data_IF_782284858009
#
_entry.id   IF_782284858009
#
_cell.length_a   1.000
_cell.length_b   1.000
_cell.length_c   1.000
_cell.angle_alpha   90.00
_cell.angle_beta   90.00
_cell.angle_gamma   90.00
#
_symmetry.space_group_name_H-M   'P 1'
#
loop_
_entity.id
_entity.type
_entity.pdbx_description
1 polymer ?
#
# COMPACT_ATOMS: atom_id res chain seq x y z
N UNK A 1 -5.96 -44.07 -63.09
CA UNK A 1 -6.75 -43.87 -61.42
C UNK A 1 -5.24 -43.58 -60.83
N UNK A 2 -5.12 -42.35 -60.10
CA UNK A 2 -3.95 -42.56 -58.76
C UNK A 2 -2.54 -41.89 -59.57
N UNK A 3 -2.52 -40.60 -59.69
CA UNK A 3 -1.38 -40.27 -58.82
C UNK A 3 -0.59 -38.79 -59.15
N UNK A 4 -0.72 -37.36 -58.31
CA UNK A 4 -0.10 -37.80 -57.09
C UNK A 4 0.02 -36.25 -56.67
N UNK A 5 0.13 -36.26 -55.27
CA UNK A 5 -0.24 -34.82 -54.40
C UNK A 5 1.37 -33.79 -54.66
N UNK A 6 1.12 -32.64 -54.38
CA UNK A 6 2.13 -32.04 -54.34
C UNK A 6 1.81 -30.44 -53.86
N UNK A 7 2.68 -30.00 -52.72
CA UNK A 7 2.40 -29.36 -51.59
C UNK A 7 1.76 -27.49 -51.83
N UNK A 8 0.91 -27.37 -51.28
CA UNK A 8 0.87 -25.96 -50.77
C UNK A 8 1.04 -25.51 -49.48
N UNK A 9 1.96 -24.97 -49.39
CA UNK A 9 2.39 -24.14 -48.54
C UNK A 9 2.22 -22.83 -47.91
N UNK A 10 1.17 -22.65 -46.87
CA UNK A 10 0.49 -21.86 -46.59
C UNK A 10 1.23 -20.66 -45.79
N UNK A 11 1.73 -19.70 -46.23
CA UNK A 11 2.42 -18.09 -45.23
C UNK A 11 1.41 -18.39 -44.61
N UNK A 12 2.39 -18.84 -43.21
CA UNK A 12 2.40 -17.81 -41.74
C UNK A 12 2.99 -16.52 -41.83
N UNK A 13 1.89 -15.44 -42.10
CA UNK A 13 1.75 -14.07 -41.93
C UNK A 13 2.26 -13.93 -40.72
N UNK A 14 3.42 -13.82 -39.96
CA UNK A 14 3.78 -13.10 -38.60
C UNK A 14 3.02 -11.72 -38.60
N UNK A 15 2.06 -11.78 -37.40
CA UNK A 15 1.74 -10.75 -36.40
C UNK A 15 2.50 -9.87 -36.49
N UNK A 16 3.40 -9.15 -36.89
CA UNK A 16 3.98 -7.45 -36.88
C UNK A 16 3.32 -6.69 -35.87
N UNK A 17 4.06 -6.95 -34.62
CA UNK A 17 3.00 -5.30 -34.03
C UNK A 17 3.55 -4.40 -34.59
N UNK A 18 1.98 -3.13 -35.32
CA UNK A 18 1.73 -2.42 -35.64
C UNK A 18 1.88 -1.12 -34.28
N UNK A 19 2.38 -0.50 -33.62
CA UNK A 19 2.83 0.61 -33.26
C UNK A 19 1.54 1.24 -33.55
N UNK A 20 0.26 1.54 -32.96
CA UNK A 20 -0.57 2.94 -32.77
C UNK A 20 0.29 4.15 -33.14
N UNK A 21 -0.06 4.79 -34.03
CA UNK A 21 0.82 6.35 -33.84
C UNK A 21 0.58 7.07 -33.28
N UNK A 22 -0.54 7.06 -32.51
CA UNK A 22 -1.00 8.21 -31.61
C UNK A 22 -1.01 7.37 -29.81
N UNK A 23 -0.09 7.03 -29.66
CA UNK A 23 -0.26 6.34 -27.76
C UNK A 23 0.24 7.39 -27.29
N UNK A 24 -0.24 7.47 -26.10
CA UNK A 24 -0.06 8.54 -25.17
C UNK A 24 1.54 7.66 -24.77
N UNK A 25 2.23 8.76 -24.28
CA UNK A 25 3.33 8.54 -22.95
C UNK A 25 2.53 8.01 -21.68
N UNK A 26 2.98 7.20 -20.69
CA UNK A 26 2.91 7.08 -19.42
C UNK A 26 2.46 8.35 -18.93
N UNK A 27 3.56 9.15 -18.63
CA UNK A 27 3.41 10.69 -17.94
C UNK A 27 2.60 11.47 -18.15
N UNK A 28 2.24 11.52 -19.78
CA UNK A 28 0.75 12.12 -20.36
C UNK A 28 -0.69 11.84 -19.77
N UNK A 29 -0.57 10.40 -19.56
CA UNK A 29 -1.38 9.42 -18.51
C UNK A 29 -1.60 10.02 -17.46
N UNK A 30 -0.38 9.95 -16.60
CA UNK A 30 -0.15 10.47 -15.20
C UNK A 30 -0.89 11.94 -14.93
N UNK A 31 0.00 12.41 -15.85
CA UNK A 31 -0.32 14.36 -15.88
C UNK A 31 -1.63 14.37 -15.63
N UNK A 32 -2.70 13.66 -16.29
CA UNK A 32 -4.03 13.88 -16.97
C UNK A 32 -4.55 13.32 -15.36
N UNK A 33 -4.55 12.40 -15.56
CA UNK A 33 -5.27 11.63 -14.07
C UNK A 33 -4.94 12.96 -12.67
N UNK A 34 -3.64 13.15 -12.33
CA UNK A 34 -3.37 13.99 -11.26
C UNK A 34 -3.66 14.91 -10.89
N UNK A 35 -4.42 15.81 -12.36
CA UNK A 35 -4.82 16.83 -13.08
C UNK A 35 -6.27 16.91 -12.13
N UNK A 36 -7.16 16.27 -12.74
CA UNK A 36 -8.43 15.61 -12.85
C UNK A 36 -8.85 14.73 -11.26
N UNK A 37 -8.05 14.66 -10.97
CA UNK A 37 -8.18 13.99 -9.81
C UNK A 37 -8.20 15.05 -7.99
N UNK A 38 -9.01 15.03 -7.53
CA UNK A 38 -9.30 15.35 -6.07
C UNK A 38 -9.08 14.13 -5.10
N UNK A 39 -7.76 13.82 -4.42
CA UNK A 39 -7.63 12.87 -3.65
C UNK A 39 -8.26 13.15 -2.80
N UNK A 40 -8.51 13.76 -1.74
CA UNK A 40 -9.67 13.83 -0.77
C UNK A 40 -10.79 13.16 -1.16
N UNK A 41 -11.40 13.26 -1.98
CA UNK A 41 -12.42 12.81 -2.50
C UNK A 41 -13.04 11.77 -3.29
N UNK A 42 -12.07 11.74 -4.77
CA UNK A 42 -12.38 11.03 -5.37
C UNK A 42 -10.70 9.89 -5.53
N UNK A 43 -11.14 8.27 -5.94
CA UNK A 43 -10.27 7.79 -6.41
C UNK A 43 -9.53 7.69 -7.80
N UNK A 44 -8.06 7.40 -7.67
CA UNK A 44 -7.57 7.26 -8.67
C UNK A 44 -7.74 5.82 -9.88
N UNK A 45 -7.99 4.99 -9.41
CA UNK A 45 -8.45 3.71 -9.98
C UNK A 45 -9.56 4.02 -11.24
N UNK A 46 -10.77 4.70 -10.98
CA UNK A 46 -11.88 4.90 -12.05
C UNK A 46 -11.67 6.25 -13.01
N UNK A 47 -10.40 6.92 -12.69
CA UNK A 47 -9.69 7.40 -13.98
C UNK A 47 -8.85 7.01 -14.69
N UNK A 48 -7.64 6.32 -14.07
CA UNK A 48 -6.77 5.35 -14.41
C UNK A 48 -7.62 4.53 -15.87
N UNK A 49 -8.30 3.28 -14.76
CA UNK A 49 -9.34 2.60 -15.88
C UNK A 49 -9.61 3.30 -17.52
N UNK A 50 -9.86 4.64 -17.20
CA UNK A 50 -10.66 5.27 -18.49
C UNK A 50 -9.44 5.65 -19.33
N UNK A 51 -8.34 5.59 -19.04
CA UNK A 51 -7.37 6.54 -19.87
C UNK A 51 -6.40 5.25 -20.01
N UNK A 52 -6.23 4.34 -19.12
CA UNK A 52 -4.94 3.25 -19.93
C UNK A 52 -5.44 2.85 -20.98
N UNK A 53 -6.35 2.54 -21.90
CA UNK A 53 -6.12 2.26 -23.12
C UNK A 53 -5.78 2.87 -24.10
N UNK A 54 -5.24 4.28 -23.54
CA UNK A 54 -4.55 5.25 -24.31
C UNK A 54 -3.19 5.36 -24.78
N UNK A 55 -2.41 4.55 -23.82
CA UNK A 55 -1.25 3.99 -23.52
C UNK A 55 -0.44 2.50 -23.60
N UNK A 56 0.50 2.23 -24.11
CA UNK A 56 1.03 0.69 -23.84
C UNK A 56 2.06 0.38 -22.40
N UNK A 57 2.69 1.85 -22.13
CA UNK A 57 3.23 1.82 -21.20
C UNK A 57 1.92 1.70 -19.38
N UNK A 58 1.23 0.95 -19.51
CA UNK A 58 -0.11 0.87 -18.59
C UNK A 58 0.66 1.03 -17.12
N UNK A 59 1.43 0.48 -17.44
CA UNK A 59 2.16 0.57 -15.62
C UNK A 59 3.11 1.16 -15.26
N UNK A 60 3.59 2.05 -15.91
CA UNK A 60 4.17 3.05 -15.57
C UNK A 60 3.55 3.98 -15.30
N UNK A 61 2.78 4.39 -16.29
CA UNK A 61 1.55 5.17 -16.39
C UNK A 61 0.65 5.18 -14.11
N UNK A 62 0.30 4.16 -14.09
CA UNK A 62 -0.25 3.65 -12.80
C UNK A 62 1.06 3.47 -11.74
N UNK A 63 1.80 3.29 -11.88
CA UNK A 63 2.99 3.92 -10.65
C UNK A 63 3.73 5.43 -10.98
N UNK A 64 3.57 6.03 -11.59
CA UNK A 64 3.96 7.38 -11.73
C UNK A 64 2.52 8.40 -10.73
N UNK A 65 1.23 7.61 -11.02
CA UNK A 65 -0.01 8.13 -10.46
C UNK A 65 0.26 7.83 -8.49
N UNK A 66 0.60 6.57 -8.50
CA UNK A 66 0.43 6.50 -7.04
C UNK A 66 1.79 6.49 -6.40
N UNK A 67 2.37 6.20 -7.20
CA UNK A 67 3.74 7.41 -6.54
C UNK A 67 3.94 8.55 -6.00
N UNK A 68 3.61 9.07 -7.10
CA UNK A 68 3.09 10.71 -7.06
C UNK A 68 2.43 11.15 -5.44
N UNK A 69 1.15 10.42 -5.96
CA UNK A 69 0.16 10.57 -4.77
C UNK A 69 0.87 10.16 -3.20
N UNK A 70 1.49 9.19 -3.24
CA UNK A 70 1.82 8.99 -2.19
C UNK A 70 2.85 9.71 -1.30
N UNK A 71 3.92 10.76 -1.95
CA UNK A 71 4.93 11.35 -1.80
C UNK A 71 4.23 12.74 -1.86
N UNK A 72 3.31 13.38 -2.09
CA UNK A 72 2.53 14.53 -2.88
C UNK A 72 3.13 16.04 -1.81
N UNK A 73 2.87 15.46 -0.80
CA UNK A 73 3.61 16.77 0.17
C UNK A 73 5.15 17.20 0.13
N UNK A 74 5.63 15.75 0.13
CA UNK A 74 7.30 16.11 0.14
C UNK A 74 7.66 16.53 -1.16
N UNK A 75 6.80 16.09 -2.24
CA UNK A 75 7.44 16.68 -3.90
C UNK A 75 6.79 18.19 -3.63
N UNK A 76 6.01 18.83 -3.30
CA UNK A 76 5.20 19.93 -2.93
C UNK A 76 6.33 20.88 -2.26
N UNK A 77 6.95 19.90 -1.22
CA UNK A 77 7.76 20.96 -0.54
C UNK A 77 9.14 21.07 -1.52
N UNK A 78 9.73 20.21 -2.33
CA UNK A 78 10.86 20.19 -3.22
C UNK A 78 10.71 21.53 -3.86
N UNK A 79 9.36 21.27 -4.41
CA UNK A 79 8.67 22.14 -6.12
C UNK A 79 8.71 23.26 -5.61
N UNK A 80 8.25 24.07 -3.80
CA UNK A 80 7.49 25.17 -3.64
C UNK A 80 9.24 25.93 -3.45
N UNK A 81 10.35 25.05 -3.09
CA UNK A 81 11.66 25.48 -2.38
C UNK A 81 12.27 26.15 -3.70
N UNK A 82 12.22 25.07 -5.02
CA UNK A 82 13.27 24.95 -6.11
C UNK A 82 12.00 25.89 -7.47
N UNK A 83 10.94 26.27 -7.40
CA UNK A 83 10.26 27.04 -7.70
C UNK A 83 10.36 28.61 -7.40
N UNK A 84 10.67 28.73 -6.10
CA UNK A 84 10.23 30.38 -5.60
C UNK A 84 8.85 30.40 -5.35
N UNK A 85 7.74 29.77 -5.04
CA UNK A 85 6.40 29.74 -5.49
C UNK A 85 5.74 29.03 -4.44
N UNK A 86 4.71 28.80 -3.79
CA UNK A 86 3.91 27.89 -3.19
C UNK A 86 3.06 27.34 -4.87
N UNK A 87 3.16 26.11 -4.12
CA UNK A 87 2.07 25.14 -5.14
C UNK A 87 0.82 25.61 -5.65
N UNK A 88 -0.01 26.23 -4.88
CA UNK A 88 -1.21 26.95 -4.32
C UNK A 88 -1.11 28.08 -6.02
N UNK A 89 0.11 28.31 -6.48
CA UNK A 89 0.22 29.22 -8.00
C UNK A 89 0.75 29.27 -8.97
N UNK A 90 0.94 27.72 -8.83
CA UNK A 90 1.17 27.08 -10.22
C UNK A 90 0.01 26.51 -10.47
N UNK A 91 0.07 26.37 -11.77
CA UNK A 91 -1.86 26.35 -12.66
C UNK A 91 -1.66 24.86 -12.68
N UNK A 92 -2.69 24.17 -12.81
CA UNK A 92 -2.93 22.67 -11.72
C UNK A 92 -1.85 21.94 -13.01
N UNK A 93 -2.33 21.79 -14.39
CA UNK A 93 -1.60 21.24 -15.26
C UNK A 93 0.08 21.11 -15.60
N UNK A 94 0.34 22.29 -15.18
CA UNK A 94 1.75 22.53 -14.88
C UNK A 94 2.41 21.82 -13.44
N UNK A 95 1.51 22.02 -12.20
CA UNK A 95 1.88 21.07 -11.16
C UNK A 95 1.82 19.67 -11.29
N UNK A 96 0.83 19.21 -11.92
CA UNK A 96 1.23 17.43 -12.06
C UNK A 96 2.24 17.68 -12.99
N UNK A 97 2.56 18.12 -13.86
CA UNK A 97 3.92 17.64 -14.77
C UNK A 97 4.75 17.65 -13.84
N UNK A 98 4.69 18.43 -13.33
CA UNK A 98 6.19 19.25 -12.35
C UNK A 98 6.33 18.00 -11.13
N UNK A 99 5.35 17.66 -10.64
CA UNK A 99 5.25 16.55 -9.61
C UNK A 99 5.61 14.83 -9.82
N UNK A 100 5.43 14.86 -11.20
CA UNK A 100 5.91 13.64 -12.19
C UNK A 100 7.30 13.99 -12.09
N UNK A 101 8.15 14.75 -12.86
CA UNK A 101 9.13 15.20 -13.24
C UNK A 101 9.77 15.23 -11.68
N UNK A 102 9.50 15.34 -10.47
CA UNK A 102 10.59 15.75 -9.53
C UNK A 102 10.10 14.10 -8.95
N UNK A 103 9.00 13.60 -8.91
CA UNK A 103 9.09 12.05 -8.10
C UNK A 103 10.10 11.30 -9.19
N UNK A 104 10.27 11.25 -10.70
CA UNK A 104 11.07 10.58 -11.52
C UNK A 104 12.71 11.02 -11.12
N UNK A 105 12.85 12.19 -10.61
CA UNK A 105 13.72 12.66 -10.42
C UNK A 105 14.79 12.12 -9.53
N UNK A 106 13.73 12.22 -8.07
CA UNK A 106 13.63 11.33 -6.97
C UNK A 106 14.18 9.96 -6.88
N UNK A 107 13.25 8.86 -7.19
CA UNK A 107 12.39 8.01 -6.80
C UNK A 107 12.61 7.09 -8.08
N UNK A 108 13.18 7.42 -9.38
CA UNK A 108 14.08 6.83 -10.50
C UNK A 108 15.01 6.40 -11.17
N UNK A 109 16.25 6.73 -10.21
CA UNK A 109 17.65 6.76 -10.59
C UNK A 109 18.16 6.24 -11.45
N UNK A 110 17.72 5.06 -12.06
CA UNK A 110 17.93 4.19 -13.81
C UNK A 110 17.03 5.38 -14.71
N UNK A 111 16.65 6.00 -14.65
CA UNK A 111 16.05 7.37 -15.59
C UNK A 111 16.79 8.21 -16.03
N UNK A 112 17.61 8.64 -16.69
CA UNK A 112 17.77 9.43 -17.01
C UNK A 112 17.50 11.11 -17.01
N UNK A 113 18.33 11.65 -16.49
CA UNK A 113 17.67 13.40 -16.13
C UNK A 113 17.42 14.25 -17.36
N UNK A 114 18.28 14.02 -18.50
CA UNK A 114 17.71 14.48 -19.19
C UNK A 114 15.82 13.88 -20.27
N UNK A 115 15.96 12.41 -19.97
CA UNK A 115 14.68 12.19 -20.37
C UNK A 115 13.12 12.38 -20.14
N UNK A 116 13.89 12.78 -18.37
CA UNK A 116 12.49 13.12 -17.40
C UNK A 116 11.91 14.89 -17.89
N UNK A 117 13.72 15.15 -18.05
CA UNK A 117 13.18 16.72 -18.31
C UNK A 117 12.45 17.03 -19.84
N UNK A 118 12.86 16.35 -20.53
CA UNK A 118 12.90 16.68 -21.87
C UNK A 118 10.74 16.03 -22.41
N UNK A 119 10.77 14.65 -22.10
CA UNK A 119 8.96 14.66 -22.12
C UNK A 119 8.29 15.27 -20.87
N UNK A 120 8.72 16.19 -19.56
CA UNK A 120 8.11 17.01 -19.12
C UNK A 120 7.34 18.09 -19.91
N UNK A 121 8.58 18.82 -20.77
CA UNK A 121 8.87 19.83 -21.67
C UNK A 121 7.52 19.19 -22.78
N UNK A 122 7.80 18.32 -23.21
CA UNK A 122 6.87 18.00 -24.17
C UNK A 122 5.59 18.00 -23.99
N UNK A 123 5.24 16.85 -22.65
CA UNK A 123 3.61 17.29 -21.95
C UNK A 123 3.18 18.65 -21.83
N UNK A 124 4.27 19.40 -21.30
CA UNK A 124 3.58 20.79 -21.32
C UNK A 124 2.87 21.80 -22.51
N UNK A 125 4.09 21.42 -23.69
CA UNK A 125 3.51 21.62 -25.22
C UNK A 125 2.62 21.13 -25.64
N UNK A 126 2.56 20.06 -25.30
CA UNK A 126 1.09 19.26 -25.65
C UNK A 126 -0.31 19.32 -24.81
N UNK A 127 -0.20 20.21 -23.46
CA UNK A 127 -1.16 20.53 -22.51
C UNK A 127 -1.53 21.47 -22.50
N UNK A 128 -0.57 22.33 -22.64
CA UNK A 128 -0.31 24.55 -21.92
C UNK A 128 -0.08 25.02 -22.87
N UNK A 129 0.75 24.42 -24.13
CA UNK A 129 1.61 24.90 -24.89
C UNK A 129 2.79 25.11 -24.67
N UNK A 130 3.55 26.13 -25.62
CA UNK A 130 5.00 26.70 -25.72
C UNK A 130 5.36 27.72 -25.23
N UNK A 131 4.69 28.29 -24.87
CA UNK A 131 5.03 29.47 -23.88
C UNK A 131 5.71 29.00 -22.07
N UNK A 132 4.64 28.13 -21.92
CA UNK A 132 4.57 27.94 -20.42
C UNK A 132 6.18 26.35 -19.93
N UNK A 133 6.68 25.93 -21.56
CA UNK A 133 7.51 25.39 -21.25
C UNK A 133 8.81 25.44 -20.39
N UNK A 134 9.24 26.78 -20.52
CA UNK A 134 10.44 27.66 -20.15
C UNK A 134 10.32 27.63 -18.48
N UNK A 135 9.65 27.69 -18.03
CA UNK A 135 9.36 27.70 -16.58
C UNK A 135 9.00 25.92 -15.92
N UNK A 136 8.76 24.65 -16.59
CA UNK A 136 8.87 23.74 -16.43
C UNK A 136 10.27 23.55 -16.28
N UNK A 137 10.89 23.58 -17.70
CA UNK A 137 11.90 22.68 -17.65
C UNK A 137 13.21 24.08 -16.64
N UNK A 138 13.00 24.87 -16.36
CA UNK A 138 13.82 25.56 -15.41
C UNK A 138 13.89 25.54 -14.40
N UNK A 139 12.55 24.94 -13.30
CA UNK A 139 12.13 24.25 -12.63
C UNK A 139 13.13 22.92 -12.21
N UNK A 140 12.20 21.77 -13.24
CA UNK A 140 13.70 20.33 -13.07
C UNK A 140 14.99 20.54 -12.96
N UNK A 141 15.21 21.56 -14.25
CA UNK A 141 16.78 21.53 -14.16
C UNK A 141 17.26 22.10 -12.91
N UNK A 142 16.89 23.26 -12.47
CA UNK A 142 17.33 23.23 -10.71
C UNK A 142 17.31 22.66 -9.56
N UNK A 143 15.92 21.83 -9.54
CA UNK A 143 15.67 20.34 -8.93
C UNK A 143 17.16 19.96 -9.36
N UNK A 144 17.16 19.33 -10.23
CA UNK A 144 18.15 18.61 -11.10
C UNK A 144 19.74 18.74 -10.51
N UNK A 145 19.97 19.67 -10.29
CA UNK A 145 21.08 20.56 -10.18
C UNK A 145 21.78 20.78 -8.93
N UNK A 146 20.71 20.52 -7.98
CA UNK A 146 20.59 20.60 -6.50
C UNK A 146 20.52 18.88 -5.77
N UNK A 147 20.55 18.00 -6.59
CA UNK A 147 20.54 17.10 -6.16
C UNK A 147 22.17 16.43 -6.26
N UNK A 148 22.23 16.32 -4.80
CA UNK A 148 23.82 15.54 -4.70
C UNK A 148 23.92 14.25 -4.94
N UNK A 149 23.02 13.28 -4.47
CA UNK A 149 22.58 11.70 -4.69
C UNK A 149 21.58 11.53 -4.90
N UNK A 150 21.48 10.72 -5.69
CA UNK A 150 19.88 10.03 -5.96
C UNK A 150 19.77 8.48 -5.61
N UNK A 151 20.57 7.96 -5.19
CA UNK A 151 21.00 6.67 -3.72
C UNK A 151 21.57 6.71 -2.61
N UNK A 152 21.36 7.99 -1.61
CA UNK A 152 22.88 7.68 -0.46
C UNK A 152 22.33 7.48 0.51
N UNK A 153 23.25 6.69 1.19
CA UNK A 153 22.76 5.87 2.64
C UNK A 153 22.15 7.04 3.21
N UNK A 154 21.09 6.49 4.16
CA UNK A 154 20.71 7.42 5.07
C UNK A 154 20.91 7.47 6.33
N UNK A 155 21.95 6.39 7.11
CA UNK A 155 23.15 7.06 7.64
C UNK A 155 23.93 8.69 7.68
N UNK A 156 24.36 8.65 6.44
CA UNK A 156 25.07 10.02 6.18
C UNK A 156 24.25 11.02 5.72
N UNK A 157 22.65 10.98 5.46
CA UNK A 157 21.76 11.85 4.96
C UNK A 157 21.65 12.89 5.75
N UNK A 158 21.38 14.10 5.51
CA UNK A 158 21.03 15.08 5.81
C UNK A 158 19.19 14.99 5.88
N UNK A 159 18.69 14.71 7.18
CA UNK A 159 17.00 14.73 7.13
C UNK A 159 16.33 15.90 6.31
N UNK A 160 16.61 17.27 6.50
CA UNK A 160 15.79 18.53 6.15
C UNK A 160 16.36 18.61 4.61
N UNK A 161 16.90 17.51 3.81
CA UNK A 161 17.23 17.72 2.52
C UNK A 161 17.27 16.22 1.72
N UNK A 162 16.62 15.43 2.67
CA UNK A 162 16.45 14.25 1.93
C UNK A 162 15.36 13.50 1.28
N UNK A 163 14.29 12.99 0.56
CA UNK A 163 13.56 12.49 -0.04
C UNK A 163 14.10 10.79 0.64
N UNK A 164 12.94 10.62 0.95
CA UNK A 164 13.08 8.85 1.52
C UNK A 164 12.66 8.28 0.54
N UNK A 165 13.15 7.29 -0.25
CA UNK A 165 12.82 6.17 -1.47
C UNK A 165 12.43 4.61 -0.29
N UNK A 166 13.59 4.32 0.45
CA UNK A 166 13.52 2.81 1.05
C UNK A 166 14.06 2.93 2.67
N UNK A 167 14.12 2.48 3.14
CA UNK A 167 14.80 2.25 5.23
C UNK A 167 15.86 2.76 4.84
N UNK A 168 16.82 2.37 4.18
CA UNK A 168 18.52 2.33 3.75
C UNK A 168 18.84 3.67 2.81
N UNK A 169 18.13 3.70 1.49
CA UNK A 169 18.18 4.61 0.55
C UNK A 169 17.35 6.13 0.59
N UNK A 170 18.27 6.77 0.45
CA UNK A 170 17.23 8.27 0.00
C UNK A 170 17.71 9.30 -1.27
N UNK A 171 17.00 10.09 -1.70
CA UNK A 171 17.84 11.32 -2.83
C UNK A 171 18.00 12.26 -2.04
N UNK A 172 19.73 12.80 -1.91
CA UNK A 172 19.62 14.11 -0.97
C UNK A 172 19.54 15.33 -2.23
N UNK A 173 19.83 16.50 -1.33
CA UNK A 173 19.89 17.98 -2.07
C UNK A 173 20.88 18.12 -1.19
N UNK A 174 21.20 19.28 -1.40
CA UNK A 174 22.03 20.41 -0.95
C UNK A 174 21.76 21.50 -0.19
N UNK A 175 20.01 21.47 -0.06
CA UNK A 175 19.63 22.40 0.45
C UNK A 175 18.18 22.38 1.05
N UNK A 176 17.87 22.78 2.39
CA UNK A 176 16.85 22.20 3.32
C UNK A 176 15.59 22.67 2.86
N UNK A 177 14.79 21.62 2.43
CA UNK A 177 13.00 21.88 2.22
C UNK A 177 12.44 21.01 3.00
N UNK A 178 12.66 20.10 3.80
CA UNK A 178 11.64 19.67 4.48
C UNK A 178 11.73 20.65 6.17
N UNK A 179 10.70 20.34 7.24
CA UNK A 179 10.89 20.98 8.40
C UNK A 179 11.61 20.54 8.92
N UNK A 180 12.46 21.12 10.48
CA UNK A 180 13.34 20.36 11.09
C UNK A 180 12.81 19.49 12.11
N UNK A 181 12.86 18.45 11.87
CA UNK A 181 12.17 17.49 12.67
C UNK A 181 12.97 17.41 14.27
N UNK A 182 13.89 18.77 14.76
CA UNK A 182 14.37 18.46 16.26
C UNK A 182 13.23 19.93 16.65
N UNK A 183 12.59 20.66 15.69
CA UNK A 183 11.26 21.61 16.15
C UNK A 183 10.41 21.13 16.05
N UNK A 184 10.05 19.94 14.86
CA UNK A 184 8.52 19.77 14.94
C UNK A 184 8.60 18.11 14.34
N UNK A 185 8.81 17.08 14.98
CA UNK A 185 8.86 15.54 14.28
C UNK A 185 7.75 15.37 14.00
N UNK A 186 6.38 15.55 14.01
CA UNK A 186 5.10 15.33 13.62
C UNK A 186 5.71 16.51 12.33
N UNK A 187 5.24 16.93 11.98
CA UNK A 187 5.43 18.17 11.02
C UNK A 187 6.58 17.56 10.39
N UNK A 188 7.71 16.66 10.44
CA UNK A 188 8.63 16.61 9.77
C UNK A 188 8.27 15.24 8.48
N UNK A 189 7.36 14.27 9.99
CA UNK A 189 6.69 12.97 9.36
C UNK A 189 6.06 12.96 8.17
N UNK A 190 5.27 14.42 9.01
CA UNK A 190 4.03 14.60 8.14
C UNK A 190 4.42 14.77 6.55
N UNK A 191 5.09 15.47 6.93
CA UNK A 191 5.72 16.17 5.03
C UNK A 191 6.45 15.21 4.66
N UNK A 192 7.16 14.59 5.35
CA UNK A 192 8.02 13.40 3.87
C UNK A 192 7.39 12.33 4.02
N UNK A 193 6.48 12.07 4.47
CA UNK A 193 5.14 10.66 4.27
C UNK A 193 3.49 10.95 3.80
N UNK A 194 3.46 12.62 3.41
CA UNK A 194 2.19 12.79 2.99
C UNK A 194 0.86 12.30 4.09
N UNK A 195 1.45 12.49 5.10
CA UNK A 195 0.98 11.86 6.01
C UNK A 195 -0.42 13.35 7.17
N UNK A 196 -1.46 12.94 7.56
CA UNK A 196 -2.27 14.08 8.12
C UNK A 196 -1.19 14.36 9.25
N UNK A 197 -0.88 15.88 9.91
CA UNK A 197 -0.44 15.73 11.13
C UNK A 197 -0.60 14.97 12.25
N UNK A 198 -2.27 15.34 12.05
CA UNK A 198 -2.74 14.77 13.72
C UNK A 198 -2.22 13.28 13.88
N UNK A 199 -2.46 12.49 12.94
CA UNK A 199 -2.91 11.24 12.73
C UNK A 199 -1.27 10.95 13.14
N UNK A 200 -0.06 11.67 12.48
CA UNK A 200 1.28 11.46 13.37
C UNK A 200 1.49 11.64 14.64
N UNK A 201 1.16 12.50 14.91
CA UNK A 201 1.39 13.40 16.50
C UNK A 201 0.14 11.95 17.37
N UNK A 202 -1.19 11.45 17.21
CA UNK A 202 -1.84 10.51 17.87
C UNK A 202 -0.65 9.35 17.82
N UNK A 203 0.18 8.69 16.86
CA UNK A 203 0.77 7.89 17.15
C UNK A 203 2.38 8.04 17.56
N UNK A 204 2.70 9.38 17.55
CA UNK A 204 3.88 10.19 18.42
C UNK A 204 3.90 9.73 19.78
N UNK A 205 2.27 9.61 19.87
CA UNK A 205 2.03 10.09 21.33
C UNK A 205 2.14 8.37 21.92
N UNK A 206 1.03 7.50 21.11
CA UNK A 206 1.33 6.02 21.57
C UNK A 206 2.10 5.24 21.64
N UNK A 207 2.90 5.48 20.31
CA UNK A 207 3.65 4.05 19.92
C UNK A 207 5.32 5.14 20.23
N UNK A 208 5.68 6.23 20.41
CA UNK A 208 6.45 6.80 20.56
C UNK A 208 7.42 7.35 19.05
N UNK A 209 8.32 8.02 19.15
CA UNK A 209 9.33 8.22 17.21
C UNK A 209 9.33 7.35 17.01
N UNK A 210 10.40 6.28 17.70
CA UNK A 210 10.99 5.64 16.74
C UNK A 210 9.86 4.39 15.97
N UNK A 211 8.57 3.93 16.47
CA UNK A 211 7.85 3.20 15.87
C UNK A 211 7.27 4.00 14.81
N UNK A 212 6.80 5.50 15.39
CA UNK A 212 5.88 6.27 14.10
C UNK A 212 7.15 6.32 12.79
N UNK A 213 8.17 6.22 12.59
CA UNK A 213 9.35 6.70 11.87
C UNK A 213 9.11 5.09 11.36
N UNK A 214 9.25 3.99 11.95
CA UNK A 214 8.49 2.87 11.25
C UNK A 214 7.39 2.47 10.44
N UNK A 215 6.28 3.26 10.65
CA UNK A 215 4.63 3.22 10.44
C UNK A 215 4.88 4.35 9.11
N UNK A 216 5.39 5.14 8.76
CA UNK A 216 5.40 5.92 8.01
C UNK A 216 5.99 5.62 6.99
N UNK A 217 6.83 5.21 7.07
CA UNK A 217 7.92 4.17 6.26
C UNK A 217 6.89 3.34 5.33
N UNK A 218 6.23 2.58 6.51
CA UNK A 218 5.18 1.16 5.98
C UNK A 218 4.53 1.95 5.42
N UNK A 219 3.56 2.95 5.57
CA UNK A 219 2.44 3.39 4.69
C UNK A 219 3.27 4.14 3.64
N UNK A 220 4.47 4.48 3.30
CA UNK A 220 5.20 4.47 2.00
C UNK A 220 5.37 3.62 1.06
N UNK A 221 5.80 2.64 1.63
CA UNK A 221 6.12 1.13 0.86
C UNK A 221 5.20 0.75 -0.58
N UNK A 222 5.62 0.77 -1.15
CA UNK A 222 5.17 0.29 -2.99
C UNK A 222 4.60 -1.55 -1.82
N UNK A 223 3.04 -1.23 -2.09
CA UNK A 223 2.60 -2.52 -1.99
C UNK A 223 3.05 -3.62 -2.38
N UNK A 224 3.32 -4.94 -2.27
CA UNK A 224 3.26 -6.48 -2.92
C UNK A 224 1.81 -6.83 -3.39
N UNK A 225 1.59 -7.28 -4.37
CA UNK A 225 0.49 -8.25 -4.53
C UNK A 225 0.47 -9.56 -3.42
N UNK A 226 -0.44 -9.49 -2.40
CA UNK A 226 -0.92 -11.20 -1.83
C UNK A 226 -1.67 -12.17 -2.17
N UNK A 227 -1.48 -12.90 -2.69
CA UNK A 227 -2.66 -14.15 -2.81
C UNK A 227 -2.59 -15.30 -1.91
N UNK A 228 -3.55 -15.49 -1.43
CA UNK A 228 -4.01 -17.19 -1.12
C UNK A 228 -4.21 -18.04 -1.98
N UNK A 229 -3.34 -19.03 -1.66
CA UNK A 229 -3.87 -20.10 -2.93
C UNK A 229 -4.97 -20.59 -2.23
N UNK A 230 -6.10 -21.27 -3.26
CA UNK A 230 -7.46 -22.08 -2.88
C UNK A 230 -6.95 -23.70 -2.83
N UNK A 231 -6.95 -24.43 -2.07
CA UNK A 231 -6.28 -25.52 -1.55
C UNK A 231 -7.55 -26.85 -2.29
N UNK A 232 -8.55 -26.26 -2.38
CA UNK A 232 -9.99 -27.15 -3.07
C UNK A 232 -9.37 -27.30 -4.64
N UNK A 233 -8.29 -26.44 -4.81
CA UNK A 233 -8.48 -26.67 -6.70
C UNK A 233 -6.78 -26.70 -7.10
N UNK A 234 -5.64 -26.31 -6.52
CA UNK A 234 -4.37 -26.35 -6.43
C UNK A 234 -3.42 -26.10 -5.60
N UNK A 235 -2.52 -26.46 -5.40
CA UNK A 235 -1.25 -26.22 -4.31
C UNK A 235 -0.69 -24.91 -4.65
N UNK A 236 0.36 -24.32 -3.83
CA UNK A 236 1.51 -23.27 -4.27
C UNK A 236 2.43 -23.55 -5.10
N UNK A 237 3.11 -24.67 -5.43
CA UNK A 237 3.76 -25.43 -6.00
C UNK A 237 3.44 -24.80 -7.32
N UNK A 238 2.48 -25.72 -7.88
CA UNK A 238 1.55 -25.56 -9.38
C UNK A 238 1.19 -24.14 -9.66
N UNK A 239 0.68 -23.59 -9.02
CA UNK A 239 0.41 -22.07 -9.32
C UNK A 239 1.69 -20.94 -9.02
N UNK A 240 2.69 -21.42 -8.80
CA UNK A 240 3.79 -20.96 -8.88
C UNK A 240 4.83 -20.86 -9.97
N UNK A 241 5.17 -22.31 -10.20
CA UNK A 241 4.88 -22.72 -12.11
C UNK A 241 4.26 -22.14 -13.12
N UNK A 242 2.93 -22.12 -12.58
CA UNK A 242 2.39 -21.27 -13.37
C UNK A 242 2.38 -19.64 -13.46
N UNK A 243 2.85 -19.28 -12.61
CA UNK A 243 3.01 -17.60 -12.71
C UNK A 243 4.47 -17.91 -13.60
N UNK A 244 5.70 -18.89 -13.35
CA UNK A 244 6.63 -19.05 -13.75
C UNK A 244 6.55 -18.97 -15.43
N UNK A 245 5.77 -19.58 -15.77
CA UNK A 245 5.40 -20.02 -17.29
C UNK A 245 4.37 -18.93 -18.19
N UNK A 246 4.33 -18.09 -17.24
CA UNK A 246 3.83 -16.73 -17.85
C UNK A 246 4.46 -15.57 -17.81
N UNK A 247 5.34 -16.06 -17.17
CA UNK A 247 6.72 -14.17 -17.00
C UNK A 247 6.62 -13.79 -15.52
N UNK A 248 5.15 -14.42 -14.83
CA UNK A 248 4.82 -13.61 -13.69
C UNK A 248 6.00 -13.74 -12.44
N UNK A 249 6.67 -12.89 -11.99
CA UNK A 249 7.43 -13.05 -10.72
C UNK A 249 6.82 -13.14 -9.36
N UNK A 250 6.95 -14.10 -8.55
CA UNK A 250 5.84 -14.99 -7.73
C UNK A 250 6.90 -15.72 -6.33
N UNK A 251 6.65 -15.49 -5.54
CA UNK A 251 7.41 -16.62 -4.31
C UNK A 251 6.41 -16.52 -3.45
N UNK A 252 7.04 -17.73 -2.67
CA UNK A 252 6.38 -17.98 -1.53
C UNK A 252 6.24 -17.05 -0.40
N UNK A 253 5.35 -16.52 -0.26
CA UNK A 253 4.87 -15.68 1.28
C UNK A 253 5.47 -15.88 2.53
N UNK A 254 6.48 -15.61 3.26
CA UNK A 254 6.88 -15.95 4.34
C UNK A 254 6.66 -14.56 5.19
N UNK A 255 5.66 -15.06 6.29
CA UNK A 255 5.72 -14.08 7.06
C UNK A 255 6.73 -14.34 7.82
N UNK A 256 8.19 -13.65 7.30
CA UNK A 256 9.04 -13.20 8.53
C UNK A 256 8.43 -12.40 9.32
N UNK A 257 8.57 -13.09 10.85
CA UNK A 257 8.87 -12.50 11.75
C UNK A 257 9.39 -10.93 11.47
N UNK A 258 8.78 -9.73 11.00
CA UNK A 258 9.45 -8.56 10.15
C UNK A 258 10.54 -7.96 11.17
N UNK A 259 10.69 -8.60 12.22
CA UNK A 259 11.92 -7.95 13.42
C UNK A 259 12.84 -8.84 12.50
N UNK A 260 12.70 -10.03 12.04
CA UNK A 260 14.21 -11.22 12.27
C UNK A 260 14.26 -10.58 10.67
N UNK A 261 13.44 -10.26 9.59
CA UNK A 261 13.87 -9.98 8.18
C UNK A 261 14.79 -8.25 8.53
N UNK A 262 13.87 -7.72 9.35
CA UNK A 262 14.19 -6.41 9.28
C UNK A 262 15.74 -6.32 10.10
N UNK A 263 16.03 -7.31 11.19
CA UNK A 263 17.14 -7.56 11.68
C UNK A 263 18.40 -8.42 11.34
N UNK A 264 17.60 -8.95 10.02
CA UNK A 264 18.95 -9.55 9.06
C UNK A 264 19.13 -8.87 7.98
N UNK A 265 18.21 -7.62 7.32
CA UNK A 265 18.81 -7.01 6.50
C UNK A 265 19.02 -5.15 7.10
N UNK A 266 19.28 -5.09 8.85
CA UNK A 266 19.87 -4.59 9.01
C UNK A 266 19.16 -2.91 9.22
N UNK A 267 17.75 -3.17 9.31
CA UNK A 267 16.26 -2.58 9.76
C UNK A 267 16.19 -2.33 10.70
N UNK A 268 16.72 -3.31 11.56
CA UNK A 268 16.41 -3.32 13.06
C UNK A 268 17.90 -3.54 13.35
N UNK A 269 18.56 -2.38 13.75
CA UNK A 269 19.53 -1.62 14.91
C UNK A 269 18.58 -0.49 16.33
N UNK A 270 18.96 -1.37 17.10
CA UNK A 270 18.73 -0.39 17.96
C UNK A 270 19.46 1.07 17.90
N UNK A 271 20.08 1.29 16.48
CA UNK A 271 20.67 2.12 16.20
C UNK A 271 20.63 2.70 14.46
N UNK A 272 20.12 2.22 14.14
CA UNK A 272 19.85 2.18 12.98
C UNK A 272 18.81 2.91 11.84
N UNK A 273 17.84 3.93 12.29
CA UNK A 273 17.28 5.23 11.35
C UNK A 273 18.91 5.86 11.39
N UNK A 274 18.77 6.78 10.12
CA UNK A 274 19.87 7.57 9.53
C UNK A 274 21.00 8.12 10.77
N UNK A 275 22.35 7.45 10.62
CA UNK A 275 23.62 7.87 12.12
C UNK A 275 23.12 9.82 12.42
N UNK A 276 22.40 10.51 11.34
CA UNK A 276 22.12 11.84 11.25
C UNK A 276 21.43 12.62 13.17
N UNK A 277 20.06 10.97 13.02
CA UNK A 277 19.84 11.20 14.09
C UNK A 277 20.41 11.25 15.58
N UNK A 278 21.70 10.18 15.50
CA UNK A 278 21.65 10.07 16.53
C UNK A 278 23.06 11.63 16.78
N UNK A 279 23.12 12.28 15.86
CA UNK A 279 24.19 13.82 16.26
C UNK A 279 23.14 14.32 16.88
N UNK A 280 21.94 15.03 16.81
CA UNK A 280 20.78 15.68 17.51
C UNK A 280 19.94 14.71 18.59
N UNK A 281 19.98 13.87 19.16
CA UNK A 281 19.71 12.56 19.98
C UNK A 281 20.55 12.01 20.53
N UNK A 282 21.92 12.33 20.57
CA UNK A 282 22.31 11.90 22.31
C UNK A 282 21.87 12.69 23.21
N UNK A 283 22.19 12.01 24.30
CA UNK A 283 22.08 12.51 25.53
C UNK A 283 22.85 13.93 25.98
N UNK A 284 22.31 15.39 25.48
CA UNK A 284 22.79 16.48 25.80
C UNK A 284 22.95 16.36 27.68
N UNK A 285 24.26 15.84 27.60
CA UNK A 285 25.03 16.16 29.23
C UNK A 285 23.84 17.19 29.93
N UNK A 286 23.00 17.24 30.70
CA UNK A 286 22.44 18.24 31.46
C UNK A 286 21.60 17.18 31.93
N UNK A 287 21.72 16.96 33.28
CA UNK A 287 20.34 16.45 34.16
C UNK A 287 19.57 16.88 34.16
N UNK A 288 17.83 15.89 33.85
CA UNK A 288 16.68 16.65 34.75
C UNK A 288 16.82 15.87 35.87
N UNK A 289 16.44 16.76 36.87
CA UNK A 289 16.23 16.05 38.17
C UNK A 289 14.88 15.02 38.30
N UNK A 290 14.95 13.98 38.99
CA UNK A 290 13.64 13.32 39.21
C UNK A 290 12.53 14.19 39.89
N UNK A 291 11.21 14.25 39.00
CA UNK A 291 10.10 14.85 39.48
C UNK A 291 9.52 14.12 41.08
N UNK A 292 9.62 15.21 41.62
CA UNK A 292 8.54 14.66 43.21
C UNK A 292 7.86 14.36 42.98
N UNK A 293 6.86 13.15 43.27
CA UNK A 293 5.56 13.34 43.61
C UNK A 293 4.70 14.15 44.38
N UNK A 294 3.48 15.12 43.89
CA UNK A 294 2.39 15.53 44.28
C UNK A 294 1.69 14.77 45.02
N UNK A 295 0.91 15.29 45.68
CA UNK A 295 -0.21 14.50 47.04
C UNK A 295 -1.32 14.07 45.93
N UNK A 296 -1.78 12.95 46.12
CA UNK A 296 -3.39 12.71 45.50
C UNK A 296 -4.30 13.21 46.07
N UNK A 297 -4.73 13.65 45.57
CA UNK A 297 -6.32 14.38 45.65
C UNK A 297 -7.60 12.75 45.85
N UNK A 298 -8.81 13.84 46.34
CA UNK A 298 -9.50 12.71 46.48
C UNK A 298 -10.49 11.98 45.35
N UNK A 299 -10.68 10.63 45.67
CA UNK A 299 -11.70 9.88 44.62
C UNK A 299 -12.60 10.36 44.43
N UNK A 300 -13.43 10.19 43.23
CA UNK A 300 -14.88 9.90 43.11
C UNK A 300 -14.92 9.07 42.17
N UNK A 301 -15.91 8.32 42.35
CA UNK A 301 -16.46 6.36 42.35
C UNK A 301 -17.27 6.42 40.78
N UNK A 302 -16.95 6.17 40.47
CA UNK A 302 -17.56 5.59 38.46
C UNK A 302 -16.65 4.77 38.32
N UNK A 303 -17.33 3.73 38.85
CA UNK A 303 -16.39 1.79 38.73
C UNK A 303 -16.43 1.42 37.10
N UNK A 304 -15.11 1.97 36.57
CA UNK A 304 -14.66 1.15 35.52
C UNK A 304 -14.48 -0.66 35.66
N UNK A 305 -15.02 -0.86 35.02
CA UNK A 305 -15.17 -2.68 35.10
C UNK A 305 -13.65 -3.18 34.57
N UNK A 306 -13.07 -3.55 35.74
CA UNK A 306 -11.64 -3.79 35.42
C UNK A 306 -11.18 -4.54 34.04
N UNK A 307 -10.39 -3.70 33.35
CA UNK A 307 -9.92 -4.94 32.22
C UNK A 307 -9.18 -5.74 32.61
N UNK A 308 -9.49 -7.33 32.39
CA UNK A 308 -9.22 -8.36 32.83
C UNK A 308 -8.09 -8.77 32.84
N UNK A 309 -7.23 -8.62 33.88
CA UNK A 309 -5.66 -8.81 33.69
C UNK A 309 -4.99 -10.16 32.56
N UNK A 310 -4.44 -9.49 31.76
CA UNK A 310 -4.17 -10.31 30.65
C UNK A 310 -2.85 -11.35 31.30
N UNK A 311 -2.82 -12.11 31.08
CA UNK A 311 -1.80 -13.08 31.86
C UNK A 311 -0.79 -12.54 31.26
N UNK A 312 0.35 -12.33 32.45
CA UNK A 312 1.81 -11.92 32.62
C UNK A 312 2.30 -13.01 32.22
N UNK A 313 2.44 -14.24 31.80
CA UNK A 313 3.18 -15.12 31.14
C UNK A 313 2.52 -15.85 30.34
N UNK A 314 2.99 -15.48 29.08
CA UNK A 314 2.70 -16.32 27.71
C UNK A 314 3.48 -17.77 27.76
N UNK A 315 2.48 -19.11 27.91
CA UNK A 315 2.79 -20.49 28.40
C UNK A 315 3.75 -20.41 27.45
N UNK A 316 4.62 -21.04 28.22
CA UNK A 316 5.89 -21.93 27.59
C UNK A 316 5.64 -22.80 26.96
N UNK A 317 5.72 -22.67 25.46
CA UNK A 317 5.12 -23.22 24.13
C UNK A 317 4.76 -22.68 23.50
N UNK A 318 4.44 -21.23 23.05
CA UNK A 318 4.68 -20.08 21.98
C UNK A 318 5.69 -20.19 20.89
N UNK A 319 6.98 -21.29 21.45
CA UNK A 319 8.40 -20.80 20.62
C UNK A 319 7.93 -21.12 19.23
N UNK A 320 8.93 -20.31 18.68
CA UNK A 320 8.24 -20.46 17.06
C UNK A 320 7.18 -20.95 16.14
N UNK A 321 6.07 -20.44 16.42
CA UNK A 321 4.97 -20.87 15.56
C UNK A 321 5.99 -20.66 14.01
N UNK A 322 6.20 -21.20 13.02
CA UNK A 322 6.74 -21.47 12.28
C UNK A 322 5.96 -20.53 11.52
N UNK A 323 6.43 -19.10 11.04
CA UNK A 323 5.67 -18.22 10.21
C UNK A 323 5.28 -18.39 9.39
N UNK A 324 5.33 -19.33 8.30
CA UNK A 324 5.09 -20.00 6.99
C UNK A 324 3.52 -19.87 6.89
N UNK A 325 3.07 -19.34 5.85
CA UNK A 325 2.27 -18.96 5.05
C UNK A 325 2.18 -20.23 3.96
N UNK A 326 2.18 -21.47 3.75
CA UNK A 326 2.72 -21.93 2.63
C UNK A 326 1.50 -21.76 1.84
N UNK A 327 -0.16 -21.28 2.11
CA UNK A 327 -0.51 -21.25 1.00
C UNK A 327 -0.75 -19.68 0.44
N UNK A 328 0.12 -18.85 1.04
CA UNK A 328 0.25 -17.26 0.80
C UNK A 328 1.52 -17.20 -0.23
N UNK A 329 1.41 -16.56 -1.46
CA UNK A 329 2.05 -16.17 -2.30
C UNK A 329 2.14 -14.44 -2.56
N UNK A 330 3.68 -14.12 -2.81
CA UNK A 330 3.73 -12.58 -2.97
C UNK A 330 3.97 -12.80 -4.52
N UNK A 331 3.28 -11.40 -5.18
CA UNK A 331 3.59 -11.78 -6.49
C UNK A 331 4.00 -10.07 -6.67
N UNK A 332 5.18 -10.18 -7.26
CA UNK A 332 6.36 -9.03 -7.54
C UNK A 332 5.52 -7.52 -8.23
N UNK A 333 5.76 -6.29 -7.78
CA UNK A 333 4.98 -5.42 -8.78
C UNK A 333 3.42 -5.08 -8.26
N UNK A 334 2.44 -4.13 -9.22
CA UNK A 334 1.11 -4.64 -9.65
C UNK A 334 0.76 -5.17 -10.59
N UNK A 335 -0.26 -6.12 -10.57
CA UNK A 335 -0.92 -7.00 -11.49
C UNK A 335 -2.27 -6.11 -11.48
N UNK A 336 -2.63 -6.19 -12.99
CA UNK A 336 -4.16 -6.71 -13.15
C UNK A 336 -4.83 -8.04 -12.64
N UNK A 337 -5.37 -7.79 -11.61
CA UNK A 337 -5.19 -9.03 -10.89
C UNK A 337 -6.48 -9.95 -11.37
N UNK A 338 -7.31 -9.38 -12.09
CA UNK A 338 -8.34 -10.30 -12.86
C UNK A 338 -7.44 -10.73 -14.43
N UNK A 339 -6.58 -10.34 -14.55
CA UNK A 339 -5.28 -11.19 -15.70
C UNK A 339 -4.90 -12.03 -15.82
N UNK A 340 -4.31 -12.19 -13.97
CA UNK A 340 -3.37 -13.30 -13.79
C UNK A 340 -3.75 -14.60 -13.94
N UNK A 341 -2.96 -15.65 -14.28
CA UNK A 341 -3.23 -16.91 -14.60
C UNK A 341 -3.99 -17.69 -13.19
N UNK A 342 -4.99 -18.29 -13.37
CA UNK A 342 -5.38 -19.04 -12.22
C UNK A 342 -6.65 -18.35 -11.46
N UNK A 343 -6.73 -16.67 -11.79
CA UNK A 343 -7.90 -15.72 -11.05
C UNK A 343 -9.34 -16.15 -11.78
N UNK A 344 -9.69 -16.31 -12.73
CA UNK A 344 -10.94 -16.75 -13.29
C UNK A 344 -11.30 -17.90 -13.11
N UNK A 345 -10.30 -18.65 -12.76
CA UNK A 345 -10.29 -19.97 -12.07
C UNK A 345 -10.68 -20.67 -11.31
N UNK A 346 -10.32 -19.77 -10.41
CA UNK A 346 -10.49 -19.60 -8.80
C UNK A 346 -9.86 -20.17 -7.93
N UNK A 347 -8.59 -20.46 -8.83
CA UNK A 347 -6.91 -21.06 -7.90
C UNK A 347 -6.57 -20.06 -6.81
N UNK A 348 -6.73 -18.97 -6.64
CA UNK A 348 -6.67 -17.77 -5.95
C UNK A 348 -7.25 -16.98 -5.65
N UNK A 349 -7.72 -16.29 -4.64
CA UNK A 349 -8.05 -14.68 -3.69
C UNK A 349 -6.97 -13.62 -3.67
N UNK A 350 -7.05 -12.43 -4.18
CA UNK A 350 -6.45 -11.35 -3.14
C UNK A 350 -6.54 -11.39 -1.90
N UNK A 351 -5.41 -11.27 -1.14
CA UNK A 351 -5.56 -11.42 0.27
C UNK A 351 -4.13 -10.98 1.21
N UNK A 352 -4.29 -9.99 1.94
CA UNK A 352 -2.87 -9.44 2.84
C UNK A 352 -2.64 -10.53 3.52
N UNK A 353 -1.45 -10.60 4.22
CA UNK A 353 -0.97 -11.64 4.80
C UNK A 353 -1.09 -11.49 5.93
N UNK A 354 -1.88 -10.38 6.77
CA UNK A 354 -1.84 -9.63 7.88
C UNK A 354 -3.32 -9.92 8.29
N UNK A 355 -4.02 -9.89 7.19
CA UNK A 355 -5.83 -9.92 7.10
C UNK A 355 -6.27 -11.96 6.99
N UNK A 356 -4.95 -12.76 6.24
CA UNK A 356 -5.08 -14.51 6.82
C UNK A 356 -4.81 -14.59 7.51
N UNK A 357 -4.14 -13.90 8.94
CA UNK A 357 -3.59 -14.65 9.82
C UNK A 357 -4.98 -14.85 11.18
N UNK A 358 -6.02 -13.77 11.13
CA UNK A 358 -6.99 -14.03 11.80
C UNK A 358 -7.64 -15.34 11.49
N UNK A 359 -8.10 -15.77 10.68
CA UNK A 359 -8.94 -17.12 10.38
C UNK A 359 -7.79 -18.21 10.35
N UNK A 360 -6.22 -18.48 10.44
CA UNK A 360 -5.72 -19.20 10.68
C UNK A 360 -5.24 -19.29 12.60
N UNK A 361 -4.82 -18.41 12.81
CA UNK A 361 -5.50 -18.04 14.48
C UNK A 361 -6.77 -18.75 15.07
N UNK A 362 -7.81 -18.77 14.11
CA UNK A 362 -9.16 -19.07 14.39
C UNK A 362 -8.91 -20.80 14.90
N UNK A 363 -8.66 -21.46 13.60
CA UNK A 363 -8.23 -22.59 13.14
C UNK A 363 -9.47 -23.33 13.07
N UNK A 364 -10.56 -23.33 12.38
CA UNK A 364 -11.87 -23.50 12.01
C UNK A 364 -12.14 -25.08 11.85
N UNK A 365 -12.68 -25.71 12.26
CA UNK A 365 -12.67 -27.36 11.81
C UNK A 365 -14.06 -27.77 10.67
N UNK A 366 -13.59 -28.59 10.47
CA UNK A 366 -15.33 -28.75 9.20
C UNK A 366 -16.14 -29.27 10.43
N UNK A 367 -17.60 -29.44 10.28
CA UNK A 367 -18.79 -29.61 10.41
C UNK A 367 -19.04 -28.53 11.56
N UNK A 368 -18.71 -26.75 12.05
CA UNK A 368 -18.64 -26.26 12.83
C UNK A 368 -19.67 -25.13 11.87
N UNK A 369 -20.67 -24.84 12.87
CA UNK A 369 -21.59 -23.62 12.26
C UNK A 369 -20.72 -22.30 12.59
N UNK A 370 -20.67 -21.35 11.55
CA UNK A 370 -19.67 -20.21 11.56
C UNK A 370 -20.71 -19.28 11.34
N UNK A 371 -20.40 -17.70 12.48
CA UNK A 371 -20.56 -16.07 11.61
C UNK A 371 -19.52 -15.81 11.24
N UNK A 372 -19.59 -15.13 9.75
CA UNK A 372 -18.76 -13.86 9.92
C UNK A 372 -19.60 -12.87 9.88
N UNK A 373 -19.81 -11.89 10.63
CA UNK A 373 -20.54 -10.51 10.82
C UNK A 373 -20.58 -9.83 9.74
N UNK A 374 -19.05 -9.44 9.16
CA UNK A 374 -18.63 -7.75 8.42
C UNK A 374 -18.14 -8.76 7.57
N UNK A 375 -18.64 -9.66 6.61
CA UNK A 375 -18.12 -10.42 5.34
C UNK A 375 -17.34 -10.25 4.11
N UNK A 376 -18.17 -9.14 3.98
CA UNK A 376 -17.85 -8.38 2.46
C UNK A 376 -16.69 -7.70 2.36
N UNK A 377 -15.85 -7.86 1.28
CA UNK A 377 -16.02 -8.63 0.38
C UNK A 377 -16.01 -9.92 -0.15
N UNK A 378 -15.57 -10.72 1.14
CA UNK A 378 -16.01 -12.38 1.39
C UNK A 378 -14.42 -12.88 1.77
N UNK A 379 -13.59 -12.11 1.74
CA UNK A 379 -12.39 -12.70 1.73
C UNK A 379 -11.34 -13.71 2.73
N UNK A 380 -12.28 -13.39 3.98
CA UNK A 380 -12.08 -13.66 5.24
C UNK A 380 -13.46 -14.89 5.20
N UNK A 381 -13.95 -14.83 5.03
CA UNK A 381 -15.46 -15.86 4.59
C UNK A 381 -14.84 -17.00 3.61
N UNK A 382 -14.44 -16.73 2.42
CA UNK A 382 -13.87 -17.84 1.73
C UNK A 382 -12.64 -18.68 2.39
N UNK A 383 -11.96 -17.87 2.87
CA UNK A 383 -11.06 -18.48 3.92
C UNK A 383 -11.41 -19.62 5.05
N UNK A 384 -12.59 -19.32 5.52
CA UNK A 384 -13.20 -20.02 6.60
C UNK A 384 -13.42 -21.18 6.09
N UNK A 385 -13.54 -21.27 4.47
CA UNK A 385 -14.51 -22.45 3.53
C UNK A 385 -13.23 -23.56 3.30
N UNK A 386 -12.41 -22.54 2.90
CA UNK A 386 -11.70 -23.53 2.20
C UNK A 386 -10.55 -24.14 3.42
N UNK A 387 -10.20 -23.50 4.89
CA UNK A 387 -9.68 -23.74 5.83
C UNK A 387 -10.77 -25.19 6.11
N UNK A 388 -12.27 -25.27 6.06
CA UNK A 388 -12.16 -26.23 6.59
C UNK A 388 -12.71 -27.20 5.55
N UNK A 389 -12.24 -26.95 4.17
CA UNK A 389 -12.49 -28.59 3.50
C UNK A 389 -13.84 -27.92 2.93
N UNK A 390 -14.22 -27.16 2.67
CA UNK A 390 -16.06 -26.13 2.39
C UNK A 390 -16.83 -27.69 3.21
N UNK A 391 -16.74 -27.77 4.61
CA UNK A 391 -17.28 -28.75 5.77
C UNK A 391 -17.99 -28.60 6.57
N UNK A 392 -18.01 -26.64 6.63
CA UNK A 392 -18.60 -25.92 7.84
C UNK A 392 -19.70 -25.69 7.59
N UNK A 393 -20.58 -25.45 8.37
CA UNK A 393 -21.86 -24.17 7.85
C UNK A 393 -21.50 -23.24 8.01
N UNK A 394 -21.45 -22.31 7.10
CA UNK A 394 -20.72 -20.39 6.95
C UNK A 394 -22.07 -19.33 6.78
N UNK A 395 -22.31 -18.60 7.52
CA UNK A 395 -23.46 -17.49 7.63
C UNK A 395 -22.39 -16.55 7.30
N UNK A 396 -22.35 -15.59 6.26
CA UNK A 396 -21.59 -14.48 5.79
C UNK A 396 -22.90 -13.05 5.52
N UNK A 397 -22.87 -12.58 6.60
CA UNK A 397 -23.38 -11.22 6.46
C UNK A 397 -22.69 -9.66 6.47
N UNK A 398 -23.22 -8.65 6.01
CA UNK A 398 -22.86 -7.55 5.69
C UNK A 398 -23.85 -6.41 5.98
N UNK A 399 -23.66 -5.39 6.42
CA UNK A 399 -24.59 -4.41 6.72
C UNK A 399 -24.98 -3.73 5.39
N UNK A 400 -24.71 -3.91 4.42
CA UNK A 400 -24.27 -3.10 3.08
C UNK A 400 -24.88 -4.67 1.97
N UNK A 401 -25.94 -4.63 1.78
CA UNK A 401 -26.38 -5.65 1.11
C UNK A 401 -25.59 -5.06 -0.69
N UNK A 402 -25.45 -4.24 -0.81
CA UNK A 402 -24.71 -4.50 -2.22
C UNK A 402 -23.04 -4.80 -1.97
N UNK A 403 -22.91 -4.95 -0.62
CA UNK A 403 -21.22 -5.45 -0.97
C UNK A 403 -21.19 -7.01 -0.64
N UNK A 404 -22.43 -7.33 -0.60
CA UNK A 404 -22.95 -9.28 -0.72
C UNK A 404 -22.58 -9.61 -1.70
N UNK A 405 -22.61 -8.74 -2.92
CA UNK A 405 -22.96 -9.33 -4.19
C UNK A 405 -21.38 -9.86 -4.58
N UNK A 406 -20.80 -8.84 -4.50
CA UNK A 406 -18.95 -9.55 -4.49
C UNK A 406 -18.55 -10.45 -3.34
N UNK A 407 -19.49 -11.15 -2.47
CA UNK A 407 -19.23 -12.10 -1.83
C UNK A 407 -19.19 -13.42 -2.54
N UNK A 408 -21.02 -13.02 -3.55
CA UNK A 408 -21.72 -14.41 -4.12
C UNK A 408 -20.42 -14.64 -5.86
N UNK A 409 -20.12 -13.30 -6.00
CA UNK A 409 -19.65 -13.63 -6.94
C UNK A 409 -18.19 -14.87 -6.98
N UNK A 410 -17.31 -13.87 -5.56
CA UNK A 410 -16.12 -14.94 -4.87
C UNK A 410 -16.70 -16.32 -5.06
N UNK A 411 -18.04 -16.49 -4.16
CA UNK A 411 -18.16 -17.75 -4.43
C UNK A 411 -18.28 -18.89 -5.20
N UNK A 412 -18.72 -18.22 -6.44
CA UNK A 412 -19.40 -18.78 -7.56
C UNK A 412 -17.90 -18.84 -8.00
N UNK A 413 -16.74 -17.94 -8.08
CA UNK A 413 -15.64 -18.17 -9.06
C UNK A 413 -14.58 -19.34 -7.82
N UNK A 414 -14.68 -19.24 -6.77
CA UNK A 414 -14.51 -20.32 -5.97
C UNK A 414 -14.63 -21.54 -5.74
N UNK A 415 -15.99 -21.95 -5.92
CA UNK A 415 -16.59 -23.18 -6.09
C UNK A 415 -16.84 -23.20 -4.68
N UNK A 416 -17.01 -22.37 -4.06
CA UNK A 416 -17.73 -22.75 -2.21
C UNK A 416 -19.23 -22.85 -2.68
N UNK A 417 -19.43 -23.93 -1.60
CA UNK A 417 -21.00 -24.11 -1.31
C UNK A 417 -21.26 -24.45 0.12
N UNK A 418 -20.64 -24.01 1.22
CA UNK A 418 -20.48 -24.23 2.51
C UNK A 418 -21.11 -22.59 3.23
N UNK A 419 -20.80 -21.99 2.37
CA UNK A 419 -21.56 -20.41 2.25
C UNK A 419 -22.78 -20.32 2.18
N UNK A 420 -23.78 -19.57 3.12
CA UNK A 420 -24.91 -18.62 2.76
C UNK A 420 -24.51 -17.22 3.26
N UNK A 421 -25.34 -16.55 2.35
CA UNK A 421 -25.44 -15.19 2.26
C UNK A 421 -26.95 -14.85 2.86
N UNK A 422 -26.00 -13.53 4.29
CA UNK A 422 -27.84 -13.42 4.37
C UNK A 422 -27.30 -11.92 5.21
N UNK A 423 -28.53 -10.90 4.75
CA UNK A 423 -28.36 -9.61 4.87
C UNK A 423 -28.22 -9.37 6.19
N UNK A 424 -27.39 -8.58 7.31
CA UNK A 424 -27.49 -8.54 8.81
C UNK A 424 -29.15 -8.03 9.09
N UNK A 425 -29.95 -7.29 8.55
CA UNK A 425 -31.37 -6.84 8.48
C UNK A 425 -32.26 -8.03 8.80
N UNK A 426 -31.47 -9.39 8.28
CA UNK A 426 -32.37 -10.60 8.43
C UNK A 426 -32.06 -11.61 9.32
N UNK A 427 -30.72 -11.33 10.09
CA UNK A 427 -30.51 -11.68 10.80
C UNK A 427 -30.56 -11.59 12.25
N UNK A 428 -31.73 -13.43 12.79
CA UNK A 428 -32.45 -12.75 14.15
C UNK A 428 -31.48 -13.90 14.98
N UNK A 429 -31.41 -13.11 15.95
CA UNK A 429 -30.87 -13.84 17.64
C UNK A 429 -31.76 -15.05 17.97
N UNK A 430 -31.23 -16.09 17.77
CA UNK A 430 -32.04 -17.52 18.21
C UNK A 430 -32.65 -18.34 16.75
N UNK A 431 -32.86 -18.20 15.65
CA UNK A 431 -33.19 -18.87 14.72
C UNK A 431 -31.76 -19.17 13.98
N UNK A 432 -30.64 -18.01 13.93
CA UNK A 432 -29.51 -18.36 12.77
C UNK A 432 -28.50 -19.37 13.60
N UNK A 433 -28.41 -19.05 15.26
CA UNK A 433 -27.57 -20.00 16.10
C UNK A 433 -27.80 -21.18 16.23
N UNK A 434 -27.07 -21.82 17.89
CA UNK A 434 -26.10 -21.23 18.37
C UNK A 434 -24.73 -21.46 17.08
N UNK A 435 -23.99 -20.92 16.87
CA UNK A 435 -22.60 -21.01 16.23
C UNK A 435 -21.51 -21.29 17.30
N UNK A 436 -20.93 -21.98 16.26
CA UNK A 436 -19.41 -22.67 17.48
C UNK A 436 -18.49 -21.46 17.73
N UNK A 437 -18.31 -20.18 16.88
CA UNK A 437 -17.89 -19.53 16.59
C UNK A 437 -18.09 -18.53 15.66
N UNK A 438 -17.93 -17.18 15.94
CA UNK A 438 -17.85 -15.63 15.45
C UNK A 438 -16.87 -15.24 14.87
N UNK A 439 -16.54 -14.98 13.79
CA UNK A 439 -15.71 -13.98 13.34
C UNK A 439 -16.25 -12.68 13.07
N UNK A 440 -15.58 -11.59 13.69
CA UNK A 440 -15.94 -10.08 13.20
C UNK A 440 -14.36 -9.19 12.75
N UNK A 441 -15.01 -9.03 12.12
CA UNK A 441 -13.81 -8.09 10.81
C UNK A 441 -14.52 -6.91 10.80
N UNK A 442 -14.17 -5.75 12.03
CA UNK A 442 -15.21 -5.11 12.44
C UNK A 442 -14.84 -3.51 11.26
N UNK A 443 -15.57 -3.50 11.17
CA UNK A 443 -15.31 -1.78 10.60
C UNK A 443 -14.69 -1.01 11.09
N UNK A 444 -13.63 -0.46 10.56
CA UNK A 444 -12.28 0.06 11.09
C UNK A 444 -12.36 1.19 10.58
N UNK A 445 -10.98 2.36 10.62
CA UNK A 445 -10.66 3.59 10.16
C UNK A 445 -9.59 3.21 9.23
N UNK A 446 -8.99 1.97 8.35
CA UNK A 446 -8.43 1.35 7.91
C UNK A 446 -6.94 1.97 7.72
N UNK A 447 -6.59 2.46 8.88
CA UNK A 447 -4.86 3.50 9.43
C UNK A 447 -3.69 2.34 8.91
N UNK A 448 -4.02 0.88 8.85
CA UNK A 448 -3.18 -0.05 8.92
C UNK A 448 -2.66 -0.47 7.49
N UNK A 449 -3.92 0.18 6.34
CA UNK A 449 -3.92 -0.23 5.00
C UNK A 449 -3.53 1.12 3.84
N UNK A 450 -2.73 1.98 4.38
CA UNK A 450 -2.62 3.26 4.22
C UNK A 450 -1.20 3.18 2.91
N UNK A 451 -0.47 2.11 2.86
CA UNK A 451 0.19 1.86 1.70
C UNK A 451 -0.32 1.26 0.26
N UNK A 452 -1.58 0.37 0.55
CA UNK A 452 -2.00 0.06 -0.46
C UNK A 452 -3.44 1.00 -0.91
N UNK A 453 -4.19 1.89 0.03
CA UNK A 453 -5.22 2.72 -0.42
C UNK A 453 -4.39 4.30 0.27
N UNK A 454 -3.63 4.29 -1.17
CA UNK A 454 -3.19 5.92 -1.38
C UNK A 454 -3.69 7.03 -0.76
N UNK A 455 -4.71 7.22 -1.39
CA UNK A 455 -5.58 8.34 -1.36
C UNK A 455 -6.17 8.64 0.20
N UNK A 456 -6.62 6.93 1.14
CA UNK A 456 -7.18 7.20 2.67
C UNK A 456 -6.58 8.23 3.16
N UNK A 457 -5.23 8.69 2.94
CA UNK A 457 -4.12 9.31 3.92
C UNK A 457 -4.58 11.11 3.58
N UNK A 458 -5.42 11.51 2.47
CA UNK A 458 -5.53 12.89 2.29
C UNK A 458 -7.93 12.58 2.97
N UNK A 459 -7.87 11.83 3.19
CA UNK A 459 -9.53 11.45 3.25
C UNK A 459 -9.93 11.29 4.93
N UNK A 460 -8.80 10.92 5.72
CA UNK A 460 -9.14 10.18 7.06
C UNK A 460 -8.76 11.49 7.86
N UNK A 461 -10.28 11.52 8.74
CA UNK A 461 -10.83 12.83 9.55
C UNK A 461 -10.23 12.47 11.25
N UNK A 462 -9.74 12.86 12.10
CA UNK A 462 -10.03 12.85 13.41
C UNK A 462 -11.53 12.34 14.07
N UNK A 463 -12.64 12.83 13.61
CA UNK A 463 -13.67 13.21 13.93
C UNK A 463 -14.34 11.41 13.64
N UNK A 464 -13.94 10.95 12.45
CA UNK A 464 -14.75 9.85 12.04
C UNK A 464 -13.83 9.01 12.59
N UNK A 465 -12.68 8.58 13.20
CA UNK A 465 -12.07 7.73 14.09
C UNK A 465 -12.76 7.65 15.65
N UNK A 466 -12.97 8.88 15.82
CA UNK A 466 -13.74 8.81 17.37
C UNK A 466 -15.44 8.09 17.10
N UNK A 467 -15.42 8.49 15.81
CA UNK A 467 -17.72 7.76 15.32
C UNK A 467 -17.12 6.41 15.86
N UNK A 468 -15.82 5.96 15.32
CA UNK A 468 -15.70 4.67 15.06
C UNK A 468 -15.69 3.40 16.79
N UNK A 469 -14.76 4.26 17.36
CA UNK A 469 -14.13 4.00 18.68
C UNK A 469 -15.97 4.16 19.95
#
# INVERSE_FOLDING_TARGET
>A
MNVGEGPCSSMFLQEQDIARPDSKSARMIAAQVLRDLDPAREYAGPLLDRLLSQTEERQRATDLVYGTLRNLDALDAVITQFSGRPTSRIAPALLSILRIGVYELAYHPATPVYSIVNEAVSNVEATAGKKQTGFVNAVLRQVARHIVGRQIDLTQASPRQTLIQTPQTGCQFDTDFLPDPAASLQMYLSTCFSLPPWLVGEWIAEFGPDWTCQICLACNRRPSLYIRVNPLRTTAGELLNRFEQAGVQAEPAVLSDDSRHLRSMGILPMSGFPNAMNRVWGPSSTGVPPVEAGPQGPHDKGAALPCPDLPSRAPNGLAALDFYAPEMIRIAGPHAVTQLPGFAEGLFTVQDLSASQAVRLLNPQPGWSILDLCAAPGTKTTQLAEATRDAARIIATDINPERLDRVQENLTRLGLRSITIVPYAQLQPGQTGPFDVILLDAPCSNTGVLARRVEARFRLRRKAIQEIA
#
